data_IF_005584359982
#
_entry.id   IF_005584359982
#
_cell.length_a   1.000
_cell.length_b   1.000
_cell.length_c   1.000
_cell.angle_alpha   90.00
_cell.angle_beta   90.00
_cell.angle_gamma   90.00
#
_symmetry.space_group_name_H-M   'P 1'
#
loop_
_entity.id
_entity.type
_entity.pdbx_description
1 polymer ?
#
# COMPACT_ATOMS: atom_id res chain seq x y z
N UNK A 1 11.65 -28.11 48.29
CA UNK A 1 11.83 -26.83 47.58
C UNK A 1 11.51 -26.73 46.53
N UNK A 2 10.14 -26.15 45.98
CA UNK A 2 9.49 -25.57 44.55
C UNK A 2 10.37 -24.24 44.36
N UNK A 3 11.02 -24.21 43.61
CA UNK A 3 11.70 -23.15 42.50
C UNK A 3 10.50 -22.77 42.17
N UNK A 4 9.87 -21.32 41.88
CA UNK A 4 8.63 -20.86 41.33
C UNK A 4 9.92 -20.08 40.35
N UNK A 5 9.91 -20.18 38.79
CA UNK A 5 9.98 -19.67 38.35
C UNK A 5 8.96 -18.25 37.68
N UNK A 6 9.76 -17.32 37.92
CA UNK A 6 8.05 -16.16 37.45
C UNK A 6 8.93 -15.58 36.38
N UNK A 7 7.77 -16.06 34.94
CA UNK A 7 8.45 -16.01 33.52
C UNK A 7 7.43 -14.77 33.33
N UNK A 8 8.26 -13.18 33.92
CA UNK A 8 8.17 -12.02 33.31
C UNK A 8 7.93 -12.21 31.67
N UNK A 9 6.46 -12.21 31.55
CA UNK A 9 6.06 -12.27 29.47
C UNK A 9 6.46 -10.62 29.86
N UNK A 10 7.27 -9.84 29.24
CA UNK A 10 7.21 -8.42 28.93
C UNK A 10 6.06 -8.29 27.50
N UNK A 11 5.06 -7.57 27.53
CA UNK A 11 4.00 -7.49 26.57
C UNK A 11 4.65 -5.84 26.06
N UNK A 12 5.42 -6.14 25.48
CA UNK A 12 5.60 -5.23 23.96
C UNK A 12 4.50 -5.03 23.73
N UNK A 13 4.33 -3.33 23.58
CA UNK A 13 2.74 -3.21 23.16
C UNK A 13 3.24 -2.78 21.38
N UNK A 14 3.50 -3.57 20.49
CA UNK A 14 3.93 -3.52 19.38
C UNK A 14 2.59 -2.46 18.43
N UNK A 15 3.31 -1.12 18.61
CA UNK A 15 2.67 0.00 18.30
C UNK A 15 2.97 -0.07 17.04
N UNK A 16 1.38 0.04 15.93
CA UNK A 16 1.82 0.25 14.46
C UNK A 16 1.74 1.17 14.11
N UNK A 17 2.17 2.27 13.87
CA UNK A 17 1.74 3.55 13.35
C UNK A 17 1.67 3.57 11.77
N UNK A 18 0.35 3.58 10.97
CA UNK A 18 -0.19 4.08 9.96
C UNK A 18 -0.58 5.21 9.72
N UNK A 19 0.17 6.18 8.61
CA UNK A 19 -0.29 7.26 8.13
C UNK A 19 -0.93 7.51 6.74
N UNK A 20 -2.85 7.78 7.34
CA UNK A 20 -3.50 7.71 5.77
C UNK A 20 -3.34 9.24 5.20
N UNK A 21 -3.20 8.42 3.66
CA UNK A 21 -3.13 9.73 2.88
C UNK A 21 -4.34 9.47 1.83
N UNK A 22 -5.27 11.11 1.82
CA UNK A 22 -6.14 11.14 1.18
C UNK A 22 -5.87 11.41 -0.92
N UNK A 23 -5.82 10.17 -1.55
CA UNK A 23 -5.30 10.78 -2.41
C UNK A 23 -6.21 11.19 -3.71
N UNK A 24 -6.93 12.51 -3.25
CA UNK A 24 -7.60 12.63 -4.78
C UNK A 24 -6.71 12.50 -5.97
N UNK A 25 -7.32 11.67 -7.35
CA UNK A 25 -6.62 11.96 -8.62
C UNK A 25 -6.11 12.88 -9.01
N UNK A 26 -4.82 13.06 -8.52
CA UNK A 26 -3.92 14.12 -9.24
C UNK A 26 -3.34 14.73 -8.03
N UNK A 27 -3.73 14.52 -6.87
CA UNK A 27 -3.24 15.36 -5.49
C UNK A 27 -1.51 15.17 -5.09
N UNK A 28 -0.96 16.14 -4.90
CA UNK A 28 0.41 16.62 -4.18
C UNK A 28 1.25 14.83 -3.20
N UNK A 29 1.98 14.71 -3.41
CA UNK A 29 2.17 13.42 -2.83
C UNK A 29 3.65 13.38 -1.50
N UNK A 30 3.99 15.11 -1.12
CA UNK A 30 4.97 15.20 -0.92
C UNK A 30 4.62 15.26 0.48
N UNK A 31 3.47 15.61 1.33
CA UNK A 31 3.01 15.55 2.66
C UNK A 31 3.22 13.88 2.76
N UNK A 32 3.33 12.90 2.16
CA UNK A 32 3.71 11.41 1.91
C UNK A 32 5.07 11.25 2.43
N UNK A 33 5.99 11.83 1.58
CA UNK A 33 7.31 11.72 1.28
C UNK A 33 8.07 12.56 2.86
N UNK A 34 6.82 13.56 3.59
CA UNK A 34 7.47 13.84 4.51
C UNK A 34 7.38 12.98 6.19
N UNK A 35 6.11 12.62 5.60
CA UNK A 35 5.52 11.41 6.75
C UNK A 35 6.54 9.91 6.64
N UNK A 36 6.79 9.76 5.84
CA UNK A 36 8.31 8.63 5.98
C UNK A 36 9.28 8.53 6.33
N UNK A 37 9.71 10.00 5.78
CA UNK A 37 11.52 10.83 6.43
C UNK A 37 11.32 10.89 8.04
N UNK A 38 9.95 11.22 8.82
CA UNK A 38 10.25 11.98 9.91
C UNK A 38 9.75 11.17 10.91
N UNK A 39 8.35 10.00 10.24
CA UNK A 39 7.59 9.71 11.37
C UNK A 39 7.57 8.29 11.72
N UNK A 40 8.81 7.45 11.93
CA UNK A 40 8.89 6.50 12.19
C UNK A 40 8.22 5.49 11.53
N UNK A 41 7.05 5.80 10.38
CA UNK A 41 5.59 5.31 10.24
C UNK A 41 5.92 3.51 9.73
N UNK A 42 5.38 2.54 9.77
CA UNK A 42 5.43 1.28 9.08
C UNK A 42 4.46 1.11 8.12
N UNK A 43 3.21 2.27 8.29
CA UNK A 43 2.03 1.46 7.02
C UNK A 43 2.41 3.42 6.51
N UNK A 44 2.01 3.08 5.00
CA UNK A 44 0.82 4.30 4.13
C UNK A 44 0.13 3.59 4.15
N UNK A 45 -1.37 4.32 4.08
CA UNK A 45 -2.84 3.74 3.86
C UNK A 45 -3.06 4.81 2.95
N UNK A 46 -3.24 4.25 1.74
CA UNK A 46 -3.78 5.61 0.93
C UNK A 46 -5.34 5.16 0.11
N UNK A 47 -6.03 6.50 0.02
CA UNK A 47 -7.67 6.80 -0.64
C UNK A 47 -7.64 7.31 -1.63
N UNK A 48 -7.71 6.67 -2.82
CA UNK A 48 -8.05 7.11 -4.24
C UNK A 48 -9.14 7.09 -4.72
N UNK A 49 -10.34 6.11 -3.84
CA UNK A 49 -11.37 5.91 -4.53
C UNK A 49 -13.16 7.06 -3.67
N UNK A 50 -12.92 7.71 -4.50
CA UNK A 50 -14.24 8.48 -4.83
C UNK A 50 -15.48 8.10 -5.29
N UNK A 51 -16.57 8.55 -5.55
CA UNK A 51 -17.91 8.77 -6.39
C UNK A 51 -17.29 9.25 -7.55
N UNK A 52 -16.79 10.18 -8.04
CA UNK A 52 -16.63 11.03 -8.83
C UNK A 52 -15.42 10.05 -9.35
N UNK A 53 -13.80 9.93 -9.02
CA UNK A 53 -13.08 8.60 -9.22
C UNK A 53 -13.56 7.31 -9.77
N UNK A 54 -14.17 7.26 -9.36
CA UNK A 54 -15.05 5.91 -9.44
C UNK A 54 -15.86 5.81 -11.35
N UNK A 55 -16.54 6.70 -11.12
CA UNK A 55 -17.23 7.30 -12.55
C UNK A 55 -15.97 7.63 -13.90
N UNK A 56 -14.65 8.41 -13.38
CA UNK A 56 -13.66 8.18 -14.59
C UNK A 56 -13.08 7.17 -14.28
N UNK A 57 -12.52 5.94 -13.92
CA UNK A 57 -12.61 5.03 -13.83
C UNK A 57 -12.78 4.07 -14.78
N UNK A 58 -14.29 3.80 -14.76
CA UNK A 58 -15.36 3.24 -15.33
C UNK A 58 -15.18 4.01 -16.89
N UNK A 59 -15.10 5.36 -16.97
CA UNK A 59 -15.32 5.46 -18.38
C UNK A 59 -14.04 5.34 -18.74
N UNK A 60 -12.77 5.24 -18.66
CA UNK A 60 -11.67 5.01 -19.01
C UNK A 60 -11.32 3.55 -19.60
N UNK A 61 -12.10 2.51 -18.34
CA UNK A 61 -11.94 1.37 -18.63
C UNK A 61 -13.35 1.16 -20.16
N UNK A 62 -14.29 1.57 -20.38
CA UNK A 62 -14.98 1.77 -20.93
C UNK A 62 -14.43 1.77 -22.59
N UNK A 63 -13.47 3.04 -22.71
CA UNK A 63 -12.24 3.29 -24.10
C UNK A 63 -11.18 1.99 -23.80
N UNK A 64 -10.24 1.69 -22.82
CA UNK A 64 -9.76 0.79 -22.66
C UNK A 64 -9.76 0.06 -21.70
N UNK A 65 -9.91 -1.43 -21.97
CA UNK A 65 -10.37 -2.06 -20.86
C UNK A 65 -9.32 -2.82 -19.78
N UNK A 66 -7.83 -2.49 -20.40
CA UNK A 66 -6.87 -1.93 -19.77
C UNK A 66 -6.37 -1.44 -18.47
N UNK A 67 -7.48 -0.48 -18.53
CA UNK A 67 -7.71 0.68 -17.73
C UNK A 67 -8.62 0.51 -16.67
N UNK A 68 -9.12 1.41 -15.78
CA UNK A 68 -9.70 1.42 -15.03
C UNK A 68 -9.42 1.57 -13.52
N UNK A 69 -8.25 2.18 -13.44
CA UNK A 69 -7.42 2.33 -11.83
C UNK A 69 -6.86 3.65 -11.72
N UNK A 70 -6.42 4.09 -10.67
CA UNK A 70 -5.78 5.24 -10.65
C UNK A 70 -4.57 4.96 -10.77
N UNK A 71 -4.37 5.84 -12.04
CA UNK A 71 -2.78 5.48 -12.88
C UNK A 71 -1.62 6.38 -12.14
N UNK A 72 -2.04 7.43 -11.50
CA UNK A 72 -1.35 8.22 -10.89
C UNK A 72 -0.71 7.40 -9.46
N UNK A 73 -1.37 6.29 -9.15
CA UNK A 73 -0.58 5.43 -8.44
C UNK A 73 0.96 5.34 -8.79
N UNK A 74 1.01 4.72 -10.11
CA UNK A 74 2.28 4.20 -10.92
C UNK A 74 3.63 5.30 -10.81
N UNK A 75 3.39 6.78 -11.00
CA UNK A 75 4.28 7.70 -10.71
C UNK A 75 4.55 8.38 -9.56
N UNK A 76 3.46 7.83 -8.88
CA UNK A 76 3.45 8.07 -7.04
C UNK A 76 4.96 6.98 -6.23
N UNK A 77 4.39 5.90 -6.77
CA UNK A 77 5.23 4.37 -6.33
C UNK A 77 6.47 4.65 -6.51
N UNK A 78 7.06 4.85 -8.36
CA UNK A 78 8.45 5.06 -8.57
C UNK A 78 8.74 6.34 -7.57
N UNK A 79 8.59 7.29 -7.49
CA UNK A 79 8.48 8.58 -6.45
C UNK A 79 9.24 8.02 -5.28
N UNK A 80 8.36 7.27 -4.46
CA UNK A 80 8.50 6.50 -3.22
C UNK A 80 9.30 5.52 -2.85
N UNK A 81 9.22 4.91 -3.92
CA UNK A 81 9.77 3.46 -3.87
C UNK A 81 11.05 3.22 -3.14
N UNK A 82 12.05 4.14 -3.23
CA UNK A 82 13.45 3.77 -2.65
C UNK A 82 13.58 4.69 -1.33
N UNK A 83 12.63 5.53 -1.31
CA UNK A 83 12.29 6.00 0.03
C UNK A 83 11.57 5.10 1.18
N UNK A 84 10.33 4.53 0.74
CA UNK A 84 10.36 3.46 1.21
C UNK A 84 10.76 1.86 1.33
N UNK A 85 11.54 1.34 0.42
CA UNK A 85 12.65 0.31 0.93
C UNK A 85 13.80 0.78 2.04
N UNK A 86 14.38 2.11 1.83
CA UNK A 86 15.24 2.61 2.87
C UNK A 86 14.85 2.58 4.32
N UNK A 87 13.38 3.18 4.37
CA UNK A 87 12.40 3.21 5.73
C UNK A 87 11.88 1.73 5.88
N UNK A 88 12.05 0.90 5.12
CA UNK A 88 11.19 -0.52 5.92
C UNK A 88 9.48 -0.10 5.86
N UNK A 89 9.22 0.74 4.90
CA UNK A 89 7.81 1.28 4.93
C UNK A 89 6.87 0.37 3.56
N UNK A 90 5.49 -0.04 4.36
CA UNK A 90 4.80 -0.48 3.01
C UNK A 90 3.80 0.45 2.75
N UNK A 91 3.12 -0.17 1.69
CA UNK A 91 1.86 0.86 0.96
C UNK A 91 1.09 0.46 0.78
N UNK A 92 0.10 0.51 1.16
CA UNK A 92 -1.27 -0.20 1.08
C UNK A 92 -2.02 0.80 0.24
N UNK A 93 -3.06 0.37 -0.72
CA UNK A 93 -4.29 2.00 -1.56
C UNK A 93 -5.18 1.09 -1.94
N UNK A 94 -6.60 1.68 -2.27
CA UNK A 94 -7.17 1.18 -2.63
C UNK A 94 -7.23 1.68 -4.60
N UNK A 95 -6.14 2.20 -5.07
CA UNK A 95 -6.16 2.47 -6.52
C UNK A 95 -6.36 1.73 -7.29
N UNK A 96 -6.28 0.20 -7.15
CA UNK A 96 -7.32 -0.77 -8.14
C UNK A 96 -8.39 -0.56 -8.77
N UNK A 97 -9.16 -0.06 -7.87
CA UNK A 97 -10.37 0.52 -8.29
C UNK A 97 -11.51 -0.48 -9.28
N UNK A 98 -11.43 -0.71 -10.43
CA UNK A 98 -12.32 -1.62 -11.11
C UNK A 98 -11.50 -2.21 -12.02
N UNK A 99 -10.25 -1.93 -11.37
CA UNK A 99 -9.38 -3.50 -12.54
C UNK A 99 -7.74 -3.11 -11.47
N UNK A 100 -8.14 -3.75 -10.38
CA UNK A 100 -6.63 -3.94 -9.36
C UNK A 100 -5.94 -5.42 -9.97
N UNK A 101 -5.85 -5.56 -11.00
CA UNK A 101 -4.98 -6.56 -11.46
C UNK A 101 -3.96 -5.82 -12.55
N UNK A 102 -5.00 -4.63 -13.29
CA UNK A 102 -4.06 -4.00 -14.35
C UNK A 102 -3.20 -2.84 -13.26
N UNK A 103 -4.15 -2.62 -12.73
CA UNK A 103 -3.08 -1.61 -11.42
C UNK A 103 -1.75 -1.94 -11.36
N UNK A 104 -1.89 -2.93 -10.45
CA UNK A 104 -0.41 -4.07 -10.04
C UNK A 104 0.40 -4.55 -11.20
N UNK A 105 0.05 -4.85 -12.05
CA UNK A 105 0.62 -5.09 -13.29
C UNK A 105 1.33 -4.15 -13.88
N UNK A 106 1.04 -2.64 -14.02
CA UNK A 106 1.81 -1.41 -14.15
C UNK A 106 2.36 -1.00 -12.97
N UNK A 107 1.98 -1.07 -12.14
CA UNK A 107 3.38 -0.56 -10.94
C UNK A 107 4.39 -2.00 -11.05
N UNK A 108 4.21 -3.08 -11.27
CA UNK A 108 4.93 -4.02 -10.89
C UNK A 108 6.23 -3.78 -12.41
N UNK A 109 5.66 -3.34 -13.60
CA UNK A 109 6.26 -3.10 -15.18
C UNK A 109 6.60 -2.31 -14.25
N UNK A 110 6.43 -1.11 -14.05
CA UNK A 110 6.66 0.16 -13.99
C UNK A 110 8.12 0.20 -12.85
N UNK A 111 8.35 -0.42 -11.79
CA UNK A 111 9.27 -0.38 -10.87
C UNK A 111 9.90 -1.49 -11.25
N UNK A 112 9.89 -2.11 -12.13
CA UNK A 112 11.07 -3.75 -12.48
C UNK A 112 11.98 -3.14 -13.45
N UNK A 113 11.65 -2.03 -14.18
CA UNK A 113 12.54 -1.42 -15.31
C UNK A 113 13.44 -0.25 -14.33
N UNK A 114 13.37 0.01 -13.19
CA UNK A 114 14.35 0.62 -12.59
C UNK A 114 14.74 0.13 -11.22
N UNK A 115 14.21 -0.72 -10.65
CA UNK A 115 14.24 -2.00 -9.58
C UNK A 115 14.34 -2.94 -9.34
N UNK A 116 14.78 -3.70 -8.58
CA UNK A 116 14.80 -5.09 -8.61
C UNK A 116 13.43 -5.70 -8.54
N UNK A 117 12.99 -6.98 -8.83
CA UNK A 117 11.66 -7.78 -9.08
C UNK A 117 10.96 -7.17 -7.54
N UNK A 118 9.95 -7.01 -7.60
CA UNK A 118 8.75 -5.94 -6.08
C UNK A 118 7.36 -7.12 -6.13
N UNK A 119 7.58 -7.34 -4.93
CA UNK A 119 6.44 -8.18 -4.81
C UNK A 119 4.92 -7.26 -4.27
N UNK A 120 3.81 -7.23 -5.61
CA UNK A 120 2.85 -6.61 -5.68
C UNK A 120 1.81 -7.77 -5.07
N UNK A 121 1.07 -7.72 -4.38
CA UNK A 121 0.22 -8.51 -3.54
C UNK A 121 -1.15 -7.80 -4.01
N UNK A 122 -1.95 -8.46 -4.55
CA UNK A 122 -3.24 -8.06 -4.77
C UNK A 122 -4.36 -8.30 -3.08
N UNK A 123 -5.37 -7.37 -2.48
CA UNK A 123 -6.21 -7.58 -1.92
C UNK A 123 -7.70 -7.57 -1.83
N UNK A 124 -8.26 -8.70 -1.87
CA UNK A 124 -9.57 -8.49 -2.02
C UNK A 124 -10.27 -8.77 -0.66
N UNK A 125 -11.07 -7.53 -0.95
CA UNK A 125 -12.18 -7.29 0.25
C UNK A 125 -13.37 -7.90 0.61
N UNK A 126 -13.38 -9.00 1.81
CA UNK A 126 -14.63 -9.74 2.07
C UNK A 126 -14.17 -11.03 2.12
N UNK A 127 -12.87 -11.28 1.97
CA UNK A 127 -12.69 -12.82 2.58
C UNK A 127 -11.33 -12.40 3.42
N UNK A 128 -12.23 -12.71 4.56
CA UNK A 128 -11.16 -13.61 5.71
C UNK A 128 -10.55 -14.56 6.05
N UNK A 129 -9.97 -14.79 5.10
CA UNK A 129 -8.98 -15.70 5.14
C UNK A 129 -7.81 -15.84 6.14
N UNK A 130 -7.92 -16.69 7.46
CA UNK A 130 -6.83 -16.21 8.47
C UNK A 130 -5.77 -16.18 8.13
N UNK A 131 -5.40 -17.25 6.89
CA UNK A 131 -3.84 -17.40 6.32
C UNK A 131 -3.02 -16.09 5.45
N UNK A 132 -3.94 -15.02 5.32
CA UNK A 132 -3.39 -14.18 4.80
C UNK A 132 -2.58 -12.91 5.86
N UNK A 133 -3.00 -12.86 6.86
CA UNK A 133 -2.39 -11.95 7.35
C UNK A 133 -0.90 -12.08 7.98
N UNK A 134 -0.96 -13.85 8.39
CA UNK A 134 0.55 -13.91 8.55
C UNK A 134 1.73 -13.93 7.43
N UNK A 135 1.38 -13.59 6.48
CA UNK A 135 2.39 -13.64 5.65
C UNK A 135 3.03 -11.61 5.46
N UNK A 136 2.09 -11.01 5.66
CA UNK A 136 2.62 -9.38 5.74
C UNK A 136 3.69 -9.23 7.24
N UNK A 137 3.89 -10.04 7.98
CA UNK A 137 4.59 -10.12 9.49
C UNK A 137 5.83 -10.58 9.18
N UNK A 138 6.43 -11.24 8.21
CA UNK A 138 7.37 -11.52 7.96
C UNK A 138 8.30 -10.95 6.87
#
# INVERSE_FOLDING_TARGET
MRTTVLLLLSYTRLTLRVVPHYGLYGDNWEPVVASIERGQVQYIASDHLTELTLAILQKDRQRDPSLGYACDVVPMLMRLWQLMQTCGVRFVCNAGGLNPMGAALAVQTALAVRFQPIKVEKIEAGVRRKHQISRFLK
#
